data_IF_131020228050
#
_entry.id   IF_131020228050
#
_cell.length_a   1.000
_cell.length_b   1.000
_cell.length_c   1.000
_cell.angle_alpha   90.00
_cell.angle_beta   90.00
_cell.angle_gamma   90.00
#
_symmetry.space_group_name_H-M   'P 1'
#
loop_
_entity.id
_entity.type
_entity.pdbx_description
1 polymer ?
#
# COMPACT_ATOMS: atom_id res chain seq x y z
N UNK A 1 -2.47 2.88 -5.43
CA UNK A 1 -1.95 2.69 -3.92
C UNK A 1 -2.77 2.26 -3.23
N UNK A 2 -2.26 1.98 -1.79
CA UNK A 2 -3.26 1.06 -0.59
C UNK A 2 -4.69 1.80 -0.43
N UNK A 3 -5.42 0.87 -0.69
CA UNK A 3 -7.25 1.46 -0.12
C UNK A 3 -7.57 2.73 -0.66
N UNK A 4 -6.67 2.57 -2.08
CA UNK A 4 -7.05 3.93 -2.99
C UNK A 4 -6.58 5.29 -2.83
N UNK A 5 -5.92 5.45 -1.70
CA UNK A 5 -5.22 6.11 -1.65
C UNK A 5 -3.69 7.00 -2.27
N UNK A 6 -3.78 7.88 -3.01
CA UNK A 6 -2.57 7.77 -3.93
C UNK A 6 -1.49 9.24 -3.80
N UNK A 7 -2.06 10.42 -2.76
CA UNK A 7 -1.44 11.59 -2.69
C UNK A 7 -1.44 11.85 -1.36
N UNK A 8 -0.32 12.38 -1.14
CA UNK A 8 0.33 12.91 0.37
C UNK A 8 -0.41 13.34 1.22
N UNK A 9 -1.66 14.29 1.14
CA UNK A 9 -2.80 14.39 1.95
C UNK A 9 -3.76 13.05 2.39
N UNK A 10 -4.02 12.34 0.91
CA UNK A 10 -4.80 10.78 1.14
C UNK A 10 -3.89 9.92 2.31
N UNK A 11 -2.66 10.24 2.65
CA UNK A 11 -1.84 9.13 3.26
C UNK A 11 -1.62 9.88 4.56
N UNK A 12 -1.17 11.17 4.46
CA UNK A 12 -1.82 12.17 5.72
C UNK A 12 -2.96 11.46 7.11
N UNK A 13 -3.96 11.27 5.78
CA UNK A 13 -5.62 11.30 6.59
C UNK A 13 -5.70 10.11 6.66
N UNK A 14 -5.27 9.12 6.49
CA UNK A 14 -4.72 7.70 7.08
C UNK A 14 -5.22 7.09 8.29
N UNK A 15 -6.11 5.91 8.37
CA UNK A 15 -6.34 5.58 10.24
C UNK A 15 -5.30 5.04 10.80
N UNK A 16 -3.67 4.85 10.22
CA UNK A 16 -2.57 4.77 10.18
C UNK A 16 -1.52 5.77 11.10
N UNK A 17 -2.08 7.17 11.09
CA UNK A 17 -2.05 7.57 11.68
C UNK A 17 -0.43 8.21 11.62
N UNK A 18 0.13 8.02 10.82
CA UNK A 18 1.42 8.37 10.25
C UNK A 18 2.21 10.05 10.66
N UNK A 19 3.62 10.48 11.09
CA UNK A 19 3.86 11.98 11.24
C UNK A 19 3.99 12.05 9.63
N UNK A 20 4.01 13.32 9.65
CA UNK A 20 4.83 14.37 8.34
C UNK A 20 5.86 13.93 7.90
N UNK A 21 6.71 14.07 9.04
CA UNK A 21 8.08 13.87 8.91
C UNK A 21 8.30 12.48 8.48
N UNK A 22 8.17 11.41 8.82
CA UNK A 22 7.72 9.99 8.77
C UNK A 22 7.28 9.89 7.65
N UNK A 23 6.16 10.54 7.00
CA UNK A 23 5.68 10.13 6.17
C UNK A 23 6.36 10.65 4.72
N UNK A 24 6.82 11.89 4.83
CA UNK A 24 8.01 12.42 3.76
C UNK A 24 9.02 11.58 3.35
N UNK A 25 10.02 11.18 4.39
CA UNK A 25 10.73 10.47 4.83
C UNK A 25 10.76 8.76 3.82
N UNK A 26 9.58 8.52 4.22
CA UNK A 26 9.40 7.24 3.45
C UNK A 26 8.77 7.04 2.28
N UNK A 27 7.85 7.93 1.81
CA UNK A 27 7.98 8.41 0.08
C UNK A 27 9.00 8.51 -0.78
N UNK A 28 10.06 9.51 0.14
CA UNK A 28 11.42 9.81 -0.43
C UNK A 28 12.66 8.82 -0.89
N UNK A 29 12.58 7.80 0.38
CA UNK A 29 12.75 6.43 -0.19
C UNK A 29 12.05 5.75 -0.68
N UNK A 30 11.14 5.46 -0.99
CA UNK A 30 10.54 4.50 -2.09
C UNK A 30 10.87 5.20 -3.24
N UNK A 31 10.54 6.34 -3.52
CA UNK A 31 11.09 7.15 -4.59
C UNK A 31 12.43 6.88 -4.81
N UNK A 32 13.84 7.06 -4.65
CA UNK A 32 15.29 6.83 -4.51
C UNK A 32 15.05 5.29 -4.44
N UNK A 33 14.10 4.34 -3.86
CA UNK A 33 14.22 2.81 -4.36
C UNK A 33 13.69 2.57 -5.73
N UNK A 34 12.85 3.24 -6.50
CA UNK A 34 12.46 2.91 -7.50
C UNK A 34 11.16 2.02 -7.08
N UNK A 35 10.49 1.95 -6.19
CA UNK A 35 9.25 1.30 -5.63
C UNK A 35 8.15 2.02 -6.27
N UNK A 36 8.30 3.30 -5.88
CA UNK A 36 6.79 4.07 -6.15
C UNK A 36 7.98 5.62 -7.27
N UNK A 37 6.90 6.17 -7.99
CA UNK A 37 7.33 7.02 -8.71
C UNK A 37 5.84 8.13 -8.52
N UNK A 38 5.97 9.35 -8.90
CA UNK A 38 5.27 10.35 -8.72
C UNK A 38 5.00 11.18 -9.77
N UNK A 39 4.10 11.85 -10.04
CA UNK A 39 3.37 12.77 -11.24
C UNK A 39 2.69 13.84 -10.42
N UNK A 40 2.54 15.56 -11.29
CA UNK A 40 1.48 16.43 -11.26
C UNK A 40 0.43 16.25 -11.10
N UNK A 41 -0.38 16.15 -9.95
CA UNK A 41 -1.90 16.10 -9.96
C UNK A 41 -2.31 16.82 -11.16
N UNK A 42 -3.09 16.25 -12.11
CA UNK A 42 -4.29 16.79 -12.82
C UNK A 42 -4.81 17.80 -12.63
N UNK A 43 -5.80 17.30 -11.40
CA UNK A 43 -6.56 18.18 -10.86
C UNK A 43 -6.28 18.94 -9.95
N UNK A 44 -4.83 18.87 -9.41
CA UNK A 44 -4.51 19.82 -8.64
C UNK A 44 -2.61 20.17 -8.83
N UNK A 45 -2.34 21.11 -9.49
CA UNK A 45 -1.32 21.29 -9.80
C UNK A 45 0.00 21.21 -8.23
N UNK A 46 -0.41 21.86 -6.74
CA UNK A 46 0.17 21.49 -6.06
C UNK A 46 0.57 20.70 -5.37
N UNK A 47 -0.32 19.66 -5.57
CA UNK A 47 -0.30 17.63 -5.05
C UNK A 47 0.84 16.95 -6.43
N UNK A 48 1.03 15.83 -5.65
CA UNK A 48 1.52 15.11 -6.66
C UNK A 48 0.73 13.91 -6.01
N UNK A 49 0.76 12.74 -7.33
CA UNK A 49 -0.05 11.60 -7.23
C UNK A 49 0.77 10.41 -7.75
N UNK A 50 1.03 9.71 -6.42
CA UNK A 50 2.19 8.87 -6.10
C UNK A 50 1.64 7.19 -6.97
N UNK A 51 2.49 6.57 -7.80
CA UNK A 51 2.33 5.22 -8.10
C UNK A 51 3.13 4.06 -8.17
N UNK A 52 3.12 2.99 -8.24
CA UNK A 52 3.75 1.64 -7.79
C UNK A 52 4.57 1.43 -9.12
N UNK A 53 5.79 1.34 -9.02
CA UNK A 53 6.49 0.87 -10.24
C UNK A 53 6.20 -0.44 -10.72
N UNK A 54 6.98 -1.27 -12.08
CA UNK A 54 6.73 -2.30 -12.10
C UNK A 54 7.41 -3.17 -10.93
N UNK A 55 9.15 -2.25 -10.42
CA UNK A 55 9.49 -3.04 -9.36
C UNK A 55 8.60 -2.97 -7.76
N UNK A 56 7.35 -2.29 -7.76
CA UNK A 56 6.71 -1.76 -6.45
C UNK A 56 5.61 -2.68 -6.68
N UNK A 57 5.43 -3.51 -7.59
CA UNK A 57 3.91 -4.15 -8.52
C UNK A 57 4.60 -5.71 -7.78
N UNK A 58 5.87 -5.74 -8.47
CA UNK A 58 6.66 -7.15 -8.34
C UNK A 58 6.77 -7.85 -6.82
N UNK A 59 6.51 -6.44 -5.65
CA UNK A 59 6.66 -6.77 -4.18
C UNK A 59 5.08 -7.40 -3.96
N UNK A 60 4.35 -7.86 -4.37
CA UNK A 60 2.74 -7.78 -4.49
C UNK A 60 2.59 -9.38 -3.62
N UNK A 61 3.71 -10.74 -4.38
CA UNK A 61 3.87 -11.66 -3.40
C UNK A 61 3.84 -11.72 -2.59
N UNK A 62 5.09 -11.14 -1.82
CA UNK A 62 6.09 -10.74 -0.36
C UNK A 62 5.04 -10.54 0.49
N UNK A 63 4.42 -8.92 -0.10
CA UNK A 63 3.26 -8.24 0.95
C UNK A 63 2.23 -9.14 1.35
N UNK A 64 1.68 -10.15 0.64
CA UNK A 64 0.28 -11.47 0.15
C UNK A 64 1.16 -12.20 1.68
N UNK A 65 2.80 -12.24 1.27
CA UNK A 65 2.43 -13.49 2.45
C UNK A 65 2.79 -12.90 3.88
N UNK A 66 3.25 -12.17 4.16
CA UNK A 66 3.28 -11.27 5.27
C UNK A 66 2.24 -11.01 5.72
N UNK A 67 1.16 -10.91 4.72
CA UNK A 67 -0.55 -10.56 5.55
C UNK A 67 -1.21 -12.10 6.19
N UNK A 68 -0.83 -13.30 5.10
CA UNK A 68 -1.29 -14.20 5.18
C UNK A 68 -0.49 -14.13 6.66
N UNK A 69 0.67 -14.64 7.02
CA UNK A 69 1.43 -15.07 8.15
C UNK A 69 0.66 -14.13 9.32
N UNK A 70 0.24 -12.93 9.09
CA UNK A 70 -0.01 -12.03 10.41
C UNK A 70 -1.47 -12.57 10.70
N UNK A 71 -2.09 -13.05 9.72
CA UNK A 71 -4.12 -13.64 9.82
C UNK A 71 -3.28 -14.27 10.71
N UNK A 72 -3.00 -15.32 10.55
CA UNK A 72 -2.49 -16.94 11.06
C UNK A 72 -2.55 -16.80 12.10
N UNK A 73 -1.39 -16.02 13.05
CA UNK A 73 -0.83 -15.28 14.26
C UNK A 73 -1.10 -14.50 15.02
N UNK A 74 -2.23 -13.44 14.66
CA UNK A 74 -2.64 -12.21 15.10
C UNK A 74 -4.13 -12.84 15.77
N UNK A 75 -3.88 -12.39 17.07
CA UNK A 75 -4.89 -13.15 17.80
C UNK A 75 -5.82 -11.70 18.38
N UNK A 76 -5.37 -10.58 18.52
CA UNK A 76 -6.25 -9.36 18.69
C UNK A 76 -7.82 -9.13 17.94
N UNK A 77 -8.57 -8.88 18.73
CA UNK A 77 -9.62 -8.53 18.54
C UNK A 77 -10.04 -8.02 16.70
N UNK A 78 -9.27 -7.33 16.05
CA UNK A 78 -8.89 -6.27 14.82
C UNK A 78 -8.12 -7.09 14.38
N UNK A 79 -7.51 -8.22 14.16
CA UNK A 79 -6.96 -8.97 13.42
C UNK A 79 -7.48 -9.50 12.14
N UNK A 80 -7.09 -9.21 10.84
CA UNK A 80 -7.03 -9.14 9.52
C UNK A 80 -7.77 -10.66 9.36
N UNK A 81 -8.69 -11.49 10.09
CA UNK A 81 -9.09 -12.93 9.80
C UNK A 81 -10.00 -12.59 8.91
N UNK A 82 -10.76 -11.72 8.12
CA UNK A 82 -11.77 -11.53 6.87
C UNK A 82 -10.98 -11.14 5.75
N UNK A 83 -9.79 -10.23 6.28
CA UNK A 83 -8.69 -10.68 4.68
C UNK A 83 -8.51 -11.90 4.48
N UNK A 84 -7.73 -12.28 5.71
CA UNK A 84 -7.00 -13.91 5.77
C UNK A 84 -8.40 -14.58 4.66
N UNK A 85 -9.09 -14.88 5.38
CA UNK A 85 -10.47 -15.26 4.48
C UNK A 85 -10.44 -15.07 3.18
N UNK A 86 -10.26 -13.72 2.68
CA UNK A 86 -10.76 -13.34 1.40
C UNK A 86 -9.65 -13.71 0.40
N UNK A 87 -8.47 -14.08 0.81
CA UNK A 87 -7.34 -14.15 0.49
C UNK A 87 -7.33 -15.75 0.21
N UNK A 88 -7.54 -16.69 0.89
CA UNK A 88 -7.16 -17.91 0.79
C UNK A 88 -8.43 -18.56 0.12
N UNK A 89 -9.50 -17.94 -0.12
CA UNK A 89 -10.79 -18.32 -1.12
C UNK A 89 -10.29 -17.58 -2.35
N UNK A 90 -9.30 -16.70 -2.70
CA UNK A 90 -9.27 -16.28 -4.15
C UNK A 90 -7.67 -15.81 -3.89
N UNK A 91 -6.61 -16.28 -3.63
CA UNK A 91 -5.05 -15.97 -3.86
C UNK A 91 -4.90 -15.25 -4.94
N UNK A 92 -5.06 -15.90 -6.42
CA UNK A 92 -4.82 -15.14 -7.59
C UNK A 92 -5.35 -13.78 -7.57
N UNK A 93 -6.99 -13.71 -7.74
CA UNK A 93 -7.33 -12.59 -7.75
C UNK A 93 -6.60 -11.51 -6.63
N UNK A 94 -6.55 -11.63 -5.53
CA UNK A 94 -6.08 -10.58 -4.63
C UNK A 94 -4.73 -10.42 -4.84
N UNK A 95 -3.69 -11.22 -5.15
CA UNK A 95 -2.53 -10.50 -5.54
C UNK A 95 -2.29 -9.70 -6.98
N UNK A 96 -3.43 -10.08 -8.15
CA UNK A 96 -3.73 -9.12 -8.99
C UNK A 96 -4.57 -8.08 -8.77
N UNK A 97 -5.55 -7.24 -7.88
CA UNK A 97 -5.57 -6.61 -7.41
C UNK A 97 -4.08 -5.78 -6.79
N UNK A 98 -3.39 -6.31 -5.85
CA UNK A 98 -2.63 -5.86 -5.26
C UNK A 98 -0.98 -5.36 -6.41
N UNK A 99 -1.30 -5.86 -7.33
CA UNK A 99 -0.29 -5.46 -8.22
C UNK A 99 -1.02 -4.35 -9.46
N UNK A 100 -2.39 -4.21 -9.24
CA UNK A 100 -3.19 -2.96 -9.70
C UNK A 100 -3.25 -1.72 -8.76
N UNK A 101 -3.25 -1.87 -7.94
CA UNK A 101 -3.63 -0.75 -6.62
C UNK A 101 -3.06 0.52 -6.92
#
# INVERSE_FOLDING_TARGET
>A
MLNGKRTYSEFLQADEGIATNILISRLKQLENDAIVEKYRDPNNRRSFVYHLTQKGRDLAPIILEIVIWSGVYDYRPNAMREVLEKILRDRSGFEAKLRKG
#
